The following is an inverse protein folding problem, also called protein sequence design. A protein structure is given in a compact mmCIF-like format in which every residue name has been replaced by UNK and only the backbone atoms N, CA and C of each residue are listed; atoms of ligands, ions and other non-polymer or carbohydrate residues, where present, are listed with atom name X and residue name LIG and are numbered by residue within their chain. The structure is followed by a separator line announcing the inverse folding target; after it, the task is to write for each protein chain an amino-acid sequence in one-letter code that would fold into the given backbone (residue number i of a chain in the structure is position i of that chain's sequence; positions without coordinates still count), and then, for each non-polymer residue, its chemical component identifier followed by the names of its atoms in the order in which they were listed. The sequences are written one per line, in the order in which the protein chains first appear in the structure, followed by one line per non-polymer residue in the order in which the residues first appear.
data_IF_998816244197
#
_entry.id   IF_998816244197
#
_cell.length_a   1.000
_cell.length_b   1.000
_cell.length_c   1.000
_cell.angle_alpha   90.00
_cell.angle_beta   90.00
_cell.angle_gamma   90.00
#
_symmetry.space_group_name_H-M   'P 1'
#
loop_
_entity.id
_entity.type
_entity.pdbx_description
1 polymer ?
#
# COMPACT_ATOMS: atom_id res chain seq x y z
N UNK A 1 -10.38 -5.74 16.58
CA UNK A 1 -10.05 -4.91 15.10
C UNK A 1 -11.04 -5.28 14.50
N UNK A 2 -11.72 -4.49 13.42
CA UNK A 2 -12.34 -4.92 12.62
C UNK A 2 -11.95 -4.12 11.15
N UNK A 3 -12.01 -4.62 10.16
CA UNK A 3 -11.42 -4.27 8.48
C UNK A 3 -12.54 -4.89 8.06
N UNK A 4 -13.63 -3.56 7.16
CA UNK A 4 -14.84 -4.02 6.91
C UNK A 4 -14.70 -3.39 5.24
N UNK A 5 -14.83 -3.58 4.11
CA UNK A 5 -15.10 -3.50 2.86
C UNK A 5 -16.47 -3.52 2.31
N UNK A 6 -17.10 -2.60 2.16
CA UNK A 6 -18.45 -2.48 1.78
C UNK A 6 -18.75 -3.07 0.28
N UNK A 7 -19.39 -3.40 0.18
CA UNK A 7 -19.63 -3.80 -1.50
C UNK A 7 -20.23 -3.02 -2.15
N UNK A 8 -20.41 -1.75 -1.92
CA UNK A 8 -21.15 -0.63 -2.84
C UNK A 8 -20.28 0.82 -1.78
N UNK A 9 -20.00 1.65 -2.62
CA UNK A 9 -19.85 3.23 -1.40
C UNK A 9 -20.83 3.59 -1.12
N UNK A 10 -20.60 3.94 0.19
CA UNK A 10 -21.98 4.45 0.45
C UNK A 10 -22.05 5.96 1.38
N UNK A 11 -23.14 6.59 1.27
CA UNK A 11 -22.95 7.81 1.75
C UNK A 11 -22.83 7.47 3.28
N UNK A 12 -21.99 8.04 4.72
CA UNK A 12 -21.93 7.86 5.72
C UNK A 12 -22.21 9.27 6.09
N UNK A 13 -23.43 10.19 6.21
CA UNK A 13 -23.26 11.09 6.85
C UNK A 13 -23.00 11.12 8.46
N UNK A 14 -22.54 12.58 8.15
CA UNK A 14 -21.81 12.79 10.02
C UNK A 14 -20.69 12.38 10.48
N UNK A 15 -19.95 11.34 9.71
CA UNK A 15 -18.92 10.37 9.80
C UNK A 15 -17.83 10.75 9.16
N UNK A 16 -17.93 11.58 8.30
CA UNK A 16 -16.46 12.21 7.12
C UNK A 16 -17.00 13.57 6.99
N UNK A 17 -16.18 14.64 6.97
CA UNK A 17 -16.26 16.06 7.00
C UNK A 17 -15.98 16.43 5.19
N UNK A 18 -16.09 15.32 4.73
CA UNK A 18 -16.52 15.76 3.27
C UNK A 18 -17.21 14.52 3.00
N UNK A 19 -18.45 14.89 1.79
CA UNK A 19 -19.52 14.04 1.95
C UNK A 19 -18.80 13.11 0.51
N UNK A 20 -18.22 12.29 0.83
CA UNK A 20 -17.68 11.25 0.26
C UNK A 20 -18.16 10.03 0.28
N UNK A 21 -18.83 9.09 -0.67
CA UNK A 21 -18.79 7.16 -0.17
C UNK A 21 -17.42 6.74 0.10
N UNK A 22 -18.19 6.19 1.37
CA UNK A 22 -17.39 5.23 2.42
C UNK A 22 -17.06 4.13 1.70
N UNK A 23 -16.15 3.43 1.27
CA UNK A 23 -15.91 2.46 0.93
C UNK A 23 -15.19 1.19 1.74
N UNK A 24 -13.82 1.71 2.99
CA UNK A 24 -13.30 1.09 3.90
C UNK A 24 -13.88 1.58 4.77
N UNK A 25 -13.91 0.66 6.46
CA UNK A 25 -13.97 1.08 7.30
C UNK A 25 -13.04 0.29 8.54
N UNK A 26 -12.28 0.96 9.17
CA UNK A 26 -11.49 0.62 10.25
C UNK A 26 -11.43 0.61 11.47
N UNK A 27 -12.27 -0.26 12.31
CA UNK A 27 -12.27 -0.21 13.98
C UNK A 27 -11.52 -0.90 14.96
N UNK A 28 -11.26 -0.01 15.17
CA UNK A 28 -10.39 -0.50 16.54
C UNK A 28 -11.14 -0.04 18.21
N UNK A 29 -10.97 -0.86 18.93
CA UNK A 29 -11.89 -0.71 20.01
C UNK A 29 -11.62 -1.81 21.57
N UNK A 30 -10.88 -1.19 22.29
CA UNK A 30 -10.53 -1.88 23.78
C UNK A 30 -9.51 -1.10 24.27
N UNK A 31 -8.84 -1.46 25.30
CA UNK A 31 -8.34 -0.77 26.28
C UNK A 31 -7.02 -0.15 26.22
N UNK A 32 -6.61 -0.18 24.87
CA UNK A 32 -5.46 0.56 24.42
C UNK A 32 -5.06 1.91 23.96
N UNK A 33 -3.83 2.63 24.39
CA UNK A 33 -4.04 4.17 24.17
C UNK A 33 -3.18 4.23 22.64
N UNK A 34 -2.71 3.39 22.38
CA UNK A 34 -1.68 3.61 21.09
C UNK A 34 -2.80 3.65 19.71
N UNK A 35 -3.92 3.94 20.44
CA UNK A 35 -5.18 3.72 18.68
C UNK A 35 -5.00 4.80 17.99
N UNK A 36 -4.82 6.37 18.11
CA UNK A 36 -3.71 7.15 17.30
C UNK A 36 -3.15 7.22 16.47
N UNK A 37 -1.77 6.55 16.71
CA UNK A 37 -0.41 5.86 16.13
C UNK A 37 -1.28 4.66 14.86
N UNK A 38 -1.93 3.76 15.59
CA UNK A 38 -1.95 2.59 14.43
C UNK A 38 -3.27 3.46 13.28
N UNK A 39 -4.10 4.18 13.98
CA UNK A 39 -4.96 5.05 12.45
C UNK A 39 -4.02 6.35 11.77
N UNK A 40 -2.78 6.37 12.04
CA UNK A 40 -2.35 7.21 11.46
C UNK A 40 -1.57 6.57 10.65
N UNK A 41 -0.79 5.37 10.70
CA UNK A 41 -0.34 4.57 10.18
C UNK A 41 -1.37 3.79 9.04
N UNK A 42 -2.27 3.30 9.51
CA UNK A 42 -3.09 2.75 8.73
C UNK A 42 -3.79 3.91 7.38
N UNK A 43 -4.05 5.35 7.56
CA UNK A 43 -4.34 6.43 6.89
C UNK A 43 -3.23 6.28 6.12
N UNK A 44 -2.09 6.26 6.73
CA UNK A 44 -1.02 6.59 5.44
C UNK A 44 -0.57 5.41 4.78
N UNK A 45 -0.94 3.83 4.56
CA UNK A 45 -1.18 3.08 4.45
C UNK A 45 -2.31 2.88 3.22
N UNK A 46 -3.20 3.65 3.10
CA UNK A 46 -4.18 3.55 2.53
C UNK A 46 -4.21 4.90 1.49
N UNK A 47 -3.31 5.87 2.07
CA UNK A 47 -2.75 7.08 1.10
C UNK A 47 -2.49 6.34 -0.11
N UNK A 48 -1.88 5.00 -0.41
CA UNK A 48 -0.95 4.80 -1.22
C UNK A 48 -1.97 4.04 -2.40
N UNK A 49 -1.62 4.12 -3.89
CA UNK A 49 -2.56 3.81 -4.46
C UNK A 49 -2.38 1.71 -4.44
N UNK A 50 -0.85 1.67 -4.70
CA UNK A 50 -0.62 0.23 -4.26
C UNK A 50 -1.73 -1.10 -3.50
N UNK A 51 -1.70 0.03 -2.08
CA UNK A 51 -2.37 -0.80 -1.19
C UNK A 51 -3.88 -0.75 -0.97
N UNK A 52 -4.41 0.36 -1.70
CA UNK A 52 -5.74 0.74 -2.56
C UNK A 52 -6.05 -0.55 -3.43
N UNK A 53 -5.39 -0.48 -4.62
CA UNK A 53 -5.90 -1.45 -5.34
C UNK A 53 -5.72 -3.09 -4.75
N UNK A 54 -5.03 -3.19 -3.83
CA UNK A 54 -5.03 -4.74 -3.32
C UNK A 54 -6.24 -4.41 -2.04
N UNK A 55 -6.46 -3.64 -1.27
CA UNK A 55 -7.38 -3.62 -0.51
C UNK A 55 -9.32 -3.98 -1.51
N UNK A 56 -9.40 -3.24 -2.67
CA UNK A 56 -9.61 -3.26 -3.42
C UNK A 56 -10.15 -4.72 -3.88
N UNK A 57 -9.19 -5.80 -4.43
CA UNK A 57 -9.30 -6.53 -4.96
C UNK A 57 -9.42 -8.13 -4.06
N UNK A 58 -8.93 -7.55 -2.73
CA UNK A 58 -8.54 -8.75 -1.59
C UNK A 58 -9.61 -9.78 -1.20
N UNK A 59 -9.60 -11.26 -1.46
CA UNK A 59 -10.81 -11.46 -1.16
C UNK A 59 -10.43 -12.31 0.56
N UNK A 60 -9.41 -12.38 1.34
CA UNK A 60 -9.22 -13.04 2.18
C UNK A 60 -8.05 -11.75 2.96
N UNK A 61 -7.79 -12.27 4.16
CA UNK A 61 -7.05 -11.41 4.70
C UNK A 61 -5.66 -11.29 4.37
N UNK A 62 -5.10 -12.65 3.91
CA UNK A 62 -3.62 -12.66 3.40
C UNK A 62 -3.39 -11.71 2.19
N UNK A 63 -3.91 -11.60 1.36
CA UNK A 63 -4.24 -10.09 0.59
C UNK A 63 -4.02 -8.85 0.74
N UNK A 64 -3.89 -8.95 2.59
CA UNK A 64 -4.22 -7.75 2.86
C UNK A 64 -2.88 -7.50 3.78
N UNK A 65 -2.44 -8.48 4.29
CA UNK A 65 -0.79 -8.71 4.83
C UNK A 65 0.35 -9.10 4.01
N UNK A 66 -0.15 -9.27 2.84
CA UNK A 66 1.03 -9.35 1.57
C UNK A 66 0.45 -7.80 0.94
N UNK A 67 -0.37 -7.02 0.80
CA UNK A 67 -0.12 -5.69 0.47
C UNK A 67 0.24 -4.54 1.62
N UNK A 68 0.37 -4.96 2.98
CA UNK A 68 0.97 -4.53 3.81
C UNK A 68 2.56 -4.71 4.31
N UNK A 69 3.09 -6.04 3.87
CA UNK A 69 4.57 -6.67 3.56
C UNK A 69 4.88 -6.26 2.50
N UNK A 70 4.51 -5.42 0.96
CA UNK A 70 4.47 -5.04 -0.11
C UNK A 70 4.68 -3.50 0.14
N UNK A 71 3.90 -2.62 0.92
CA UNK A 71 4.51 -1.52 1.68
C UNK A 71 5.43 -1.36 2.56
N UNK A 72 5.39 -2.26 3.33
CA UNK A 72 6.68 -2.51 4.12
C UNK A 72 7.79 -2.44 3.45
N UNK A 73 8.04 -3.42 2.80
CA UNK A 73 9.18 -3.56 1.89
C UNK A 73 9.80 -2.37 0.88
N UNK A 74 8.39 -1.50 0.34
CA UNK A 74 9.05 -0.42 -0.11
C UNK A 74 9.63 0.75 0.84
N UNK A 75 8.86 0.18 1.94
CA UNK A 75 9.63 1.72 3.21
C UNK A 75 10.72 2.04 3.46
N UNK A 76 11.05 3.22 4.13
CA UNK A 76 12.39 3.52 4.09
C UNK A 76 12.30 3.87 5.64
N UNK A 77 13.18 3.14 6.91
CA UNK A 77 12.84 3.52 7.84
C UNK A 77 14.18 4.54 8.45
N UNK A 78 14.23 5.36 8.80
CA UNK A 78 15.10 6.71 8.82
C UNK A 78 15.63 6.00 10.36
N UNK A 79 16.74 6.17 10.69
CA UNK A 79 17.24 5.94 11.62
C UNK A 79 16.87 7.30 12.74
N UNK A 80 17.02 7.53 14.04
CA UNK A 80 16.75 8.29 15.07
C UNK A 80 18.31 9.39 14.70
N UNK A 81 17.68 11.08 14.45
CA UNK A 81 18.84 12.29 14.06
C UNK A 81 18.34 12.94 13.56
N UNK A 82 19.26 13.80 13.82
CA UNK A 82 18.38 15.22 12.69
C UNK A 82 18.96 15.50 11.39
N UNK A 83 17.98 15.32 10.14
CA UNK A 83 17.67 15.00 8.75
C UNK A 83 17.60 16.10 8.00
N UNK A 84 18.75 16.81 7.88
CA UNK A 84 18.62 18.25 6.49
C UNK A 84 18.18 17.52 5.31
N UNK A 85 17.26 18.05 4.49
CA UNK A 85 17.05 17.91 2.93
C UNK A 85 18.36 16.96 2.16
N UNK A 86 19.63 17.62 2.49
CA UNK A 86 21.01 17.31 1.77
C UNK A 86 21.04 16.25 2.25
N UNK A 87 20.60 15.63 3.62
CA UNK A 87 20.98 14.33 4.31
C UNK A 87 20.23 13.23 3.45
N UNK A 88 19.18 13.75 3.25
CA UNK A 88 17.83 12.87 2.71
C UNK A 88 18.35 12.39 1.39
N UNK A 89 18.27 12.88 0.40
CA UNK A 89 18.83 13.15 -0.97
C UNK A 89 19.05 11.70 -2.02
N UNK A 90 20.40 11.29 -1.18
CA UNK A 90 21.16 10.04 -1.39
C UNK A 90 19.93 9.01 -1.28
N UNK A 91 19.33 8.67 0.11
CA UNK A 91 18.37 8.01 0.33
C UNK A 91 17.41 7.61 -0.23
N UNK A 92 16.89 8.33 -0.62
CA UNK A 92 15.22 9.13 -1.69
C UNK A 92 16.06 8.83 -3.10
N UNK A 93 17.05 9.24 -3.65
CA UNK A 93 17.40 8.47 -4.92
C UNK A 93 17.91 6.71 -4.40
N UNK A 94 18.15 6.50 -3.94
CA UNK A 94 18.54 4.77 -3.66
C UNK A 94 17.51 4.67 -3.62
N UNK A 95 16.23 4.61 -3.08
CA UNK A 95 14.94 4.04 -3.41
C UNK A 95 14.57 4.28 -4.45
N UNK A 96 14.57 5.49 -5.41
CA UNK A 96 14.11 5.61 -6.57
C UNK A 96 14.52 4.43 -7.66
N UNK A 97 16.16 4.70 -7.44
CA UNK A 97 16.84 3.91 -8.34
C UNK A 97 16.49 2.47 -8.00
N UNK A 98 16.06 1.61 -6.90
CA UNK A 98 15.82 0.45 -6.70
C UNK A 98 14.36 0.31 -7.19
N UNK A 99 13.24 0.82 -6.87
CA UNK A 99 11.91 0.93 -7.93
C UNK A 99 11.97 0.97 -9.32
N UNK A 100 13.02 1.62 -9.98
CA UNK A 100 13.20 1.81 -11.43
C UNK A 100 13.92 0.27 -11.79
N UNK A 101 14.65 -0.42 -11.37
CA UNK A 101 15.19 -1.46 -11.10
C UNK A 101 14.37 -2.68 -11.28
N UNK A 102 13.59 -2.62 -9.94
CA UNK A 102 12.67 -3.52 -9.78
C UNK A 102 11.00 -3.89 -11.28
N UNK A 103 11.29 -2.49 -11.52
CA UNK A 103 10.45 -2.75 -12.66
C UNK A 103 11.00 -3.27 -13.87
N UNK A 104 12.26 -2.92 -14.32
CA UNK A 104 12.88 -3.59 -15.65
C UNK A 104 13.05 -4.22 -15.01
N UNK A 105 13.24 -5.49 -13.91
CA UNK A 105 13.03 -6.71 -14.05
C UNK A 105 11.57 -7.11 -14.09
N UNK A 106 10.26 -6.92 -13.71
CA UNK A 106 9.46 -7.56 -13.75
C UNK A 106 8.86 -7.02 -15.57
N UNK A 107 8.96 -6.22 -16.35
CA UNK A 107 8.87 -6.09 -17.68
C UNK A 107 9.26 -6.98 -18.44
N UNK A 108 10.89 -6.81 -18.05
CA UNK A 108 12.01 -8.19 -18.86
C UNK A 108 11.25 -9.52 -18.87
N UNK A 109 11.07 -9.86 -17.60
CA UNK A 109 10.35 -11.47 -17.31
C UNK A 109 9.04 -11.80 -17.80
N UNK A 110 7.72 -10.35 -18.42
CA UNK A 110 6.71 -10.96 -18.67
C UNK A 110 6.80 -10.65 -19.96
N UNK A 111 7.95 -9.86 -21.02
CA UNK A 111 8.54 -10.38 -22.08
C UNK A 111 8.99 -10.90 -22.70
N UNK A 112 9.64 -11.95 -21.70
CA UNK A 112 10.00 -13.10 -22.18
C UNK A 112 9.11 -14.21 -22.17
N UNK A 113 7.77 -14.74 -21.18
CA UNK A 113 7.05 -15.23 -21.48
C UNK A 113 5.95 -15.11 -22.27
N UNK A 114 5.83 -13.74 -22.94
CA UNK A 114 4.82 -14.09 -24.43
C UNK A 114 5.29 -14.24 -24.85
N UNK A 115 6.76 -13.90 -25.17
CA UNK A 115 6.85 -14.27 -26.56
C UNK A 115 8.21 -16.09 -26.45
N UNK A 116 7.49 -16.77 -25.49
CA UNK A 116 7.69 -18.06 -25.47
C UNK A 116 6.59 -18.43 -25.92
N UNK A 117 5.35 -18.03 -25.40
CA UNK A 117 4.17 -18.67 -25.56
C UNK A 117 3.37 -18.93 -26.84
N UNK A 118 3.91 -17.73 -27.76
CA UNK A 118 3.75 -17.71 -29.09
C UNK A 118 4.48 -18.62 -30.10
N UNK A 119 5.68 -19.25 -29.36
CA UNK A 119 6.28 -19.86 -30.11
C UNK A 119 5.85 -21.91 -30.29
N UNK A 120 5.14 -21.73 -29.12
CA UNK A 120 4.79 -23.31 -29.18
C UNK A 120 3.42 -23.61 -29.66
N UNK A 121 2.59 -22.73 -30.57
CA UNK A 121 1.65 -22.87 -31.22
C UNK A 121 1.60 -23.02 -33.07
N UNK A 122 2.80 -23.33 -33.22
CA UNK A 122 2.97 -24.04 -34.77
C UNK A 122 3.82 -25.21 -34.73
#
# INVERSE_FOLDING_TARGET
MAFVRLSKGFMMDEITEVPLPVKFMFLLIGPVEEYIEIGRSLSTLFSTREFRDTAYRAMDRRDLLNGINDFLSDSIVLPPGDFDKELLLPVIETAKLRKIQAKKYYTRSHSQNDAADKTSDH
#
